data_IF_566618386506
#
_entry.id   IF_566618386506
#
_cell.length_a   1.000
_cell.length_b   1.000
_cell.length_c   1.000
_cell.angle_alpha   90.00
_cell.angle_beta   90.00
_cell.angle_gamma   90.00
#
_symmetry.space_group_name_H-M   'P 1'
#
loop_
_entity.id
_entity.type
_entity.pdbx_description
1 polymer ?
#
# COMPACT_ATOMS: atom_id res chain seq x y z
N UNK A 1 -25.18 4.40 17.51
CA UNK A 1 -23.78 4.72 17.08
C UNK A 1 -23.51 3.14 16.03
N UNK A 2 -23.15 3.67 14.68
CA UNK A 2 -23.09 3.23 13.78
C UNK A 2 -21.25 2.93 13.85
N UNK A 3 -20.67 1.91 14.84
CA UNK A 3 -18.74 1.81 14.41
C UNK A 3 -18.86 0.92 12.62
N UNK A 4 -18.66 2.14 12.08
CA UNK A 4 -18.32 1.34 10.89
C UNK A 4 -16.57 1.25 10.87
N UNK A 5 -16.23 0.13 10.89
CA UNK A 5 -14.71 -0.80 10.82
C UNK A 5 -14.42 0.24 9.66
N UNK A 6 -13.68 1.43 9.93
CA UNK A 6 -13.29 1.98 8.12
C UNK A 6 -12.34 0.77 7.82
N UNK A 7 -12.79 -0.07 6.66
CA UNK A 7 -11.46 -0.97 6.48
C UNK A 7 -10.58 -0.09 5.74
N UNK A 8 -9.52 -0.90 6.24
CA UNK A 8 -7.98 -0.39 5.94
C UNK A 8 -7.53 -0.16 4.48
N UNK A 9 -7.66 1.01 3.84
CA UNK A 9 -7.43 1.05 2.64
C UNK A 9 -5.91 0.87 1.89
N UNK A 10 -5.77 -0.28 1.48
CA UNK A 10 -4.13 -0.34 0.96
C UNK A 10 -3.88 0.86 0.17
N UNK A 11 -2.08 0.43 -0.28
CA UNK A 11 -1.37 1.37 -0.77
C UNK A 11 -2.22 1.57 -2.54
N UNK A 12 -1.97 0.34 -2.98
CA UNK A 12 -2.56 -0.21 -3.99
C UNK A 12 -4.23 0.53 -4.29
N UNK A 13 -4.84 0.49 -3.23
CA UNK A 13 -6.21 0.69 -3.64
C UNK A 13 -6.37 2.43 -3.68
N UNK A 14 -5.72 2.98 -2.92
CA UNK A 14 -5.29 4.23 -3.28
C UNK A 14 -5.18 4.96 -4.10
N UNK A 15 -4.07 4.33 -4.73
CA UNK A 15 -3.52 4.66 -5.89
C UNK A 15 -4.60 4.19 -7.03
N UNK A 16 -5.42 3.43 -7.46
CA UNK A 16 -6.51 3.68 -8.00
C UNK A 16 -7.28 4.11 -7.41
N UNK A 17 -7.99 4.87 -6.22
CA UNK A 17 -8.73 5.59 -6.24
C UNK A 17 -8.24 7.28 -6.31
N UNK A 18 -7.05 7.56 -6.50
CA UNK A 18 -6.41 8.37 -7.38
C UNK A 18 -6.41 9.08 -8.55
N UNK A 19 -6.56 7.49 -9.70
CA UNK A 19 -6.46 7.90 -10.88
C UNK A 19 -8.03 8.10 -11.50
N UNK A 20 -8.80 7.80 -10.39
CA UNK A 20 -10.37 7.18 -10.68
C UNK A 20 -10.95 6.50 -11.11
N UNK A 21 -9.76 4.85 -11.09
CA UNK A 21 -10.32 3.31 -11.62
C UNK A 21 -10.65 2.83 -10.66
N UNK A 22 -11.27 1.83 -10.96
CA UNK A 22 -11.98 0.79 -10.49
C UNK A 22 -11.39 -0.32 -9.31
N UNK A 23 -11.62 -0.70 -8.31
CA UNK A 23 -10.53 -0.95 -7.65
C UNK A 23 -10.75 -2.65 -7.93
N UNK A 24 -10.21 -3.33 -8.43
CA UNK A 24 -9.54 -4.87 -8.60
C UNK A 24 -8.52 -5.02 -9.00
N UNK A 25 -7.97 -6.67 -8.71
CA UNK A 25 -6.35 -6.93 -8.98
C UNK A 25 -5.67 -6.31 -10.01
N UNK A 26 -6.38 -6.23 -11.17
CA UNK A 26 -5.67 -5.84 -12.43
C UNK A 26 -5.02 -4.37 -12.67
N UNK A 27 -6.13 -3.68 -11.98
CA UNK A 27 -6.25 -2.08 -12.16
C UNK A 27 -5.08 -2.18 -10.82
N UNK A 28 -5.53 -2.40 -9.53
CA UNK A 28 -4.30 -1.95 -8.36
C UNK A 28 -2.50 -2.28 -8.90
N UNK A 29 -2.40 -3.66 -9.49
CA UNK A 29 -0.95 -3.45 -10.62
C UNK A 29 -0.49 -2.63 -11.46
N UNK A 30 -1.62 -2.40 -12.17
CA UNK A 30 -1.23 -1.26 -13.04
C UNK A 30 -1.25 -0.14 -12.44
N UNK A 31 -2.17 0.82 -11.83
CA UNK A 31 -2.14 1.80 -11.18
C UNK A 31 -0.74 2.11 -10.22
N UNK A 32 -0.03 0.57 -9.47
CA UNK A 32 1.24 1.17 -8.58
C UNK A 32 1.86 0.68 -9.61
N UNK A 33 1.68 -0.18 -10.78
CA UNK A 33 3.49 0.42 -11.54
C UNK A 33 3.14 1.83 -11.99
N UNK A 34 2.15 2.63 -12.36
CA UNK A 34 2.14 3.72 -13.08
C UNK A 34 2.76 4.55 -11.97
N UNK A 35 2.73 4.29 -10.90
CA UNK A 35 2.80 5.75 -9.38
C UNK A 35 4.29 4.87 -9.29
N UNK A 36 4.95 3.77 -9.31
CA UNK A 36 6.11 3.71 -9.04
C UNK A 36 7.34 3.94 -10.28
N UNK A 37 6.98 3.98 -11.36
CA UNK A 37 7.35 5.06 -12.47
C UNK A 37 7.96 6.46 -12.11
N UNK A 38 7.09 6.64 -11.21
CA UNK A 38 6.96 8.16 -10.86
C UNK A 38 8.35 8.42 -9.92
N UNK A 39 9.70 8.86 -10.08
CA UNK A 39 10.03 9.73 -9.14
C UNK A 39 10.16 10.02 -8.08
N UNK A 40 11.03 10.02 -6.67
CA UNK A 40 10.81 10.73 -6.13
C UNK A 40 9.65 10.83 -4.82
N UNK A 41 8.06 10.39 -5.23
CA UNK A 41 6.91 10.61 -4.72
C UNK A 41 6.53 9.22 -4.11
N UNK A 42 5.01 9.49 -3.62
CA UNK A 42 4.39 8.32 -2.83
C UNK A 42 3.25 8.83 -2.37
N UNK A 43 2.36 7.81 -2.64
CA UNK A 43 0.82 8.55 -1.81
C UNK A 43 0.60 8.07 -0.58
N UNK A 44 -0.10 9.31 -0.17
CA UNK A 44 -0.50 9.56 1.32
C UNK A 44 -1.79 9.65 1.65
N UNK A 45 -2.42 9.74 2.75
CA UNK A 45 -3.55 11.01 3.02
C UNK A 45 -3.12 11.75 4.36
N UNK A 46 -4.31 12.71 3.92
CA UNK A 46 -3.80 13.83 5.06
C UNK A 46 -5.00 13.56 6.09
N UNK A 47 -3.99 13.88 7.93
CA UNK A 47 -4.91 13.73 9.07
C UNK A 47 -6.05 12.57 8.94
N UNK A 48 -7.19 12.71 9.13
CA UNK A 48 -8.24 11.08 9.22
C UNK A 48 -9.18 10.95 8.22
N UNK A 49 -8.17 11.70 6.67
CA UNK A 49 -9.22 11.20 5.54
C UNK A 49 -8.74 10.26 4.33
N UNK A 50 -8.45 9.03 4.95
CA UNK A 50 -8.02 7.75 3.75
C UNK A 50 -8.57 7.45 2.70
N UNK A 51 -9.84 8.31 2.12
CA UNK A 51 -10.70 8.24 1.05
C UNK A 51 -9.80 9.15 0.17
N UNK A 52 -9.26 10.02 0.85
CA UNK A 52 -8.73 11.43 -0.15
C UNK A 52 -6.83 11.56 -0.11
N UNK A 53 -6.64 10.70 -1.35
CA UNK A 53 -5.72 10.43 -1.51
C UNK A 53 -4.74 11.26 -2.22
N UNK A 54 -3.42 11.94 -2.08
CA UNK A 54 -2.37 12.74 -2.58
C UNK A 54 -1.23 12.17 -2.93
N UNK A 55 -0.71 12.41 -4.02
CA UNK A 55 0.32 12.24 -4.13
C UNK A 55 1.55 13.44 -3.97
N UNK A 56 2.89 13.02 -3.18
CA UNK A 56 3.34 13.49 -2.44
C UNK A 56 5.29 13.06 -2.45
N UNK A 57 6.01 14.50 -2.77
CA UNK A 57 7.57 14.44 -2.72
C UNK A 57 7.60 13.41 -1.32
N UNK A 58 8.45 11.96 -1.29
CA UNK A 58 8.88 11.21 -0.53
C UNK A 58 9.58 11.84 0.63
N UNK A 59 10.55 12.56 0.11
CA UNK A 59 11.21 13.66 1.49
C UNK A 59 10.37 14.48 1.99
N UNK A 60 9.10 14.87 1.92
CA UNK A 60 7.81 15.77 2.49
C UNK A 60 7.01 14.92 3.23
N UNK A 61 6.85 13.35 3.13
CA UNK A 61 6.09 12.61 3.74
C UNK A 61 7.09 12.10 5.06
N UNK A 62 8.29 12.08 4.73
CA UNK A 62 9.30 11.65 5.75
C UNK A 62 9.10 12.66 6.76
N UNK A 63 9.59 14.05 6.20
CA UNK A 63 9.69 14.77 7.47
C UNK A 63 8.63 15.27 8.04
N UNK A 64 7.40 15.01 7.57
CA UNK A 64 6.10 15.33 8.22
C UNK A 64 4.91 14.00 8.46
N UNK A 65 5.69 13.26 9.29
CA UNK A 65 4.31 12.13 9.53
C UNK A 65 3.20 12.28 9.78
N UNK A 66 3.44 13.37 11.15
CA UNK A 66 1.88 13.61 11.66
C UNK A 66 1.12 13.80 10.52
N UNK A 67 1.36 14.84 9.45
CA UNK A 67 0.33 15.52 8.32
C UNK A 67 0.20 14.65 7.37
N UNK A 68 1.29 14.10 6.98
CA UNK A 68 0.79 12.80 6.06
C UNK A 68 1.68 11.46 6.31
N UNK A 69 0.10 10.56 6.05
CA UNK A 69 0.17 9.54 6.72
C UNK A 69 0.04 8.50 5.65
N UNK A 70 1.22 7.72 5.75
CA UNK A 70 1.01 6.58 4.71
C UNK A 70 0.08 5.08 4.48
N UNK A 71 -0.30 5.24 3.22
CA UNK A 71 -1.43 3.68 3.24
C UNK A 71 -0.19 2.36 3.56
N UNK A 72 -0.96 1.50 4.35
CA UNK A 72 -0.92 -0.04 4.54
C UNK A 72 -0.43 -0.71 2.90
N UNK A 73 0.90 -1.04 3.21
CA UNK A 73 1.37 -1.71 1.62
C UNK A 73 0.61 -2.95 2.16
N UNK A 74 -0.02 -3.89 1.15
CA UNK A 74 -0.11 -5.30 0.64
C UNK A 74 0.86 -6.07 1.19
N UNK A 75 1.29 -6.40 2.58
CA UNK A 75 2.51 -7.64 3.00
C UNK A 75 1.66 -8.83 2.39
N UNK A 76 2.29 -8.86 1.06
CA UNK A 76 2.05 -10.59 0.74
C UNK A 76 3.16 -11.01 1.30
N UNK A 77 3.01 -11.96 2.53
CA UNK A 77 3.61 -12.29 3.06
C UNK A 77 4.74 -13.36 2.79
N UNK A 78 5.87 -13.50 2.07
CA UNK A 78 6.90 -14.09 2.10
C UNK A 78 6.85 -14.91 3.12
N UNK A 79 6.07 -16.02 3.45
CA UNK A 79 6.58 -16.99 4.51
C UNK A 79 7.98 -17.34 4.08
N UNK A 80 9.18 -17.05 4.60
CA UNK A 80 10.16 -17.30 5.06
C UNK A 80 10.63 -17.16 6.31
N UNK A 81 9.77 -18.52 6.44
CA UNK A 81 9.68 -19.10 8.16
C UNK A 81 11.27 -19.32 8.68
N UNK A 82 11.68 -18.68 9.14
CA UNK A 82 13.06 -18.18 9.75
C UNK A 82 12.77 -19.33 11.22
N UNK A 83 12.73 -20.32 11.31
CA UNK A 83 13.30 -21.17 12.41
C UNK A 83 13.50 -22.75 12.01
N UNK A 84 14.44 -23.13 11.84
CA UNK A 84 14.93 -24.59 12.51
C UNK A 84 14.83 -25.20 11.29
N UNK A 85 16.30 -25.74 10.47
CA UNK A 85 16.87 -26.60 9.77
C UNK A 85 16.73 -27.97 10.07
N UNK A 86 15.84 -28.66 9.65
CA UNK A 86 15.94 -30.19 9.59
C UNK A 86 16.00 -30.72 8.16
N UNK A 87 16.89 -31.71 7.33
CA UNK A 87 16.91 -31.76 6.28
C UNK A 87 15.82 -33.17 5.46
N UNK A 88 15.56 -33.37 4.71
CA UNK A 88 15.34 -34.45 3.40
C UNK A 88 13.29 -33.77 3.57
N UNK A 89 13.31 -34.69 1.70
CA UNK A 89 13.77 -35.26 0.81
C UNK A 89 12.99 -34.93 -0.22
N UNK A 90 13.57 -34.62 -1.02
CA UNK A 90 12.76 -35.37 -2.92
C UNK A 90 12.15 -36.58 -2.87
N UNK A 91 11.18 -36.77 -3.36
CA UNK A 91 10.22 -36.10 -4.85
C UNK A 91 8.86 -36.88 -4.81
N UNK A 92 8.69 -36.91 -6.71
CA UNK A 92 7.35 -37.74 -6.77
C UNK A 92 7.19 -39.18 -6.53
#
# INVERSE_FOLDING_TARGET
MKTTTTAKITRAQAVCMFYGEIINTKNERDCEKRLNDLVDVDICYIEDAPTEPFIVAKVRIESSPVRYKSYPRTTWFSFTNRRNSTVQECDV
#
